data_IF_920676017816
#
_entry.id   IF_920676017816
#
_cell.length_a   1.000
_cell.length_b   1.000
_cell.length_c   1.000
_cell.angle_alpha   90.00
_cell.angle_beta   90.00
_cell.angle_gamma   90.00
#
_symmetry.space_group_name_H-M   'P 1'
#
loop_
_entity.id
_entity.type
_entity.pdbx_description
1 polymer ?
#
# COMPACT_ATOMS: atom_id res chain seq x y z
N UNK A 1 -5.50 43.33 30.56
CA UNK A 1 -6.15 42.37 30.16
C UNK A 1 -5.95 41.48 29.09
N UNK A 2 -5.73 40.20 29.30
CA UNK A 2 -5.57 39.58 28.11
C UNK A 2 -5.11 39.37 26.66
N UNK A 3 -3.62 38.69 26.51
CA UNK A 3 -3.56 37.45 26.64
C UNK A 3 -3.73 36.53 25.02
N UNK A 4 -2.43 36.38 24.50
CA UNK A 4 -2.22 35.57 23.23
C UNK A 4 -1.34 34.86 23.57
N UNK A 5 -1.27 33.51 23.84
CA UNK A 5 -0.38 32.57 23.88
C UNK A 5 -0.93 31.23 23.13
N UNK A 6 -0.39 31.11 22.54
CA UNK A 6 0.00 29.36 21.73
C UNK A 6 -1.50 29.14 20.82
N UNK A 7 -1.14 28.75 19.54
CA UNK A 7 -1.32 27.84 18.51
C UNK A 7 -0.41 27.71 17.75
N UNK A 8 0.71 27.14 17.69
CA UNK A 8 1.95 27.30 16.25
C UNK A 8 3.00 25.94 16.72
N UNK A 9 3.23 25.59 18.05
CA UNK A 9 4.09 24.76 18.80
C UNK A 9 3.17 23.23 18.92
N UNK A 10 2.20 22.75 18.30
CA UNK A 10 2.03 21.32 18.07
C UNK A 10 1.51 20.33 16.76
N UNK A 11 1.67 21.59 15.53
CA UNK A 11 1.64 21.34 14.36
C UNK A 11 3.25 20.77 13.82
N UNK A 12 4.52 21.16 14.26
CA UNK A 12 5.52 20.66 14.40
C UNK A 12 6.55 19.33 14.10
N UNK A 13 5.90 19.13 15.91
CA UNK A 13 5.86 17.44 15.98
C UNK A 13 5.05 16.73 15.64
N UNK A 14 3.76 16.51 15.58
CA UNK A 14 2.67 16.06 14.23
C UNK A 14 3.27 15.59 12.69
N UNK A 15 4.16 17.28 12.20
CA UNK A 15 4.73 17.05 11.01
C UNK A 15 5.96 16.34 11.42
N UNK A 16 7.16 16.57 12.42
CA UNK A 16 8.14 15.90 12.49
C UNK A 16 7.84 14.26 12.63
N UNK A 17 7.19 13.83 13.43
CA UNK A 17 6.40 12.53 13.90
C UNK A 17 5.62 11.88 12.77
N UNK A 18 5.15 12.30 11.93
CA UNK A 18 4.56 12.07 10.47
C UNK A 18 5.85 12.05 9.66
N UNK A 19 6.73 12.55 9.74
CA UNK A 19 8.22 12.55 8.79
C UNK A 19 9.05 11.17 8.97
N UNK A 20 8.68 10.14 10.60
CA UNK A 20 9.20 9.36 10.47
C UNK A 20 8.26 8.02 9.76
N UNK A 21 8.69 7.39 8.54
CA UNK A 21 8.04 6.24 7.41
C UNK A 21 7.37 5.40 9.01
N UNK A 22 7.79 4.90 10.13
CA UNK A 22 7.77 4.05 10.71
C UNK A 22 5.95 4.31 11.69
N UNK A 23 6.30 5.92 12.12
CA UNK A 23 4.54 6.37 12.44
C UNK A 23 3.77 5.95 11.73
N UNK A 24 4.21 7.08 10.79
CA UNK A 24 3.15 7.33 9.22
C UNK A 24 2.37 5.91 8.78
N UNK A 25 3.37 4.54 8.77
CA UNK A 25 2.80 3.40 8.78
C UNK A 25 2.27 2.92 9.62
N UNK A 26 2.36 2.72 11.13
CA UNK A 26 1.53 2.68 12.34
C UNK A 26 0.45 3.22 12.39
N UNK A 27 0.01 4.46 11.91
CA UNK A 27 -1.08 5.59 12.12
C UNK A 27 -2.29 4.92 11.15
N UNK A 28 -1.36 4.95 9.76
CA UNK A 28 -2.27 4.53 8.83
C UNK A 28 -2.91 2.99 9.23
N UNK A 29 -2.38 2.50 9.41
CA UNK A 29 -2.87 0.81 10.08
C UNK A 29 -4.27 0.72 10.80
N UNK A 30 -3.47 1.70 11.79
CA UNK A 30 -4.66 1.81 13.16
C UNK A 30 -5.76 2.86 12.65
N UNK A 31 -6.06 3.53 11.56
CA UNK A 31 -6.66 4.46 11.03
C UNK A 31 -7.45 3.55 10.53
N UNK A 32 -7.29 2.52 9.79
CA UNK A 32 -7.62 1.76 9.02
C UNK A 32 -8.66 0.59 9.67
N UNK A 33 -7.96 0.61 11.15
CA UNK A 33 -9.24 -0.13 12.02
C UNK A 33 -8.56 -1.96 11.63
N UNK A 34 -7.41 -1.71 11.46
CA UNK A 34 -6.30 -3.12 11.23
C UNK A 34 -5.09 -3.46 11.86
N UNK A 35 -5.28 -4.83 12.12
CA UNK A 35 -3.87 -5.01 13.13
C UNK A 35 -2.86 -6.12 12.56
N UNK A 36 -1.64 -6.15 12.51
CA UNK A 36 -1.03 -6.84 11.74
C UNK A 36 -1.37 -8.35 12.00
N UNK A 37 -2.17 -8.58 12.95
CA UNK A 37 -2.94 -10.09 13.02
C UNK A 37 -3.68 -10.26 11.82
N UNK A 38 -4.81 -9.33 11.60
CA UNK A 38 -5.43 -9.63 10.46
C UNK A 38 -4.80 -9.31 9.42
N UNK A 39 -4.12 -8.42 8.66
CA UNK A 39 -3.37 -8.03 7.74
C UNK A 39 -2.38 -9.50 7.09
N UNK A 40 -1.53 -10.19 8.14
CA UNK A 40 -1.43 -11.32 8.58
C UNK A 40 -2.09 -12.45 8.08
N UNK A 41 -3.41 -12.64 8.52
CA UNK A 41 -4.16 -13.47 7.88
C UNK A 41 -4.66 -13.62 7.08
N UNK A 42 -4.96 -12.40 6.53
CA UNK A 42 -5.38 -11.84 5.11
C UNK A 42 -4.64 -12.82 3.87
N UNK A 43 -3.52 -12.46 4.38
CA UNK A 43 -2.17 -12.79 3.68
C UNK A 43 -1.67 -14.04 3.77
N UNK A 44 -2.25 -14.82 4.38
CA UNK A 44 -1.68 -16.20 4.62
C UNK A 44 -0.16 -16.51 5.28
N UNK A 45 0.20 -15.41 6.27
CA UNK A 45 1.75 -14.83 6.97
C UNK A 45 1.65 -14.47 8.33
N UNK A 46 2.73 -14.91 9.08
CA UNK A 46 2.92 -14.83 10.09
C UNK A 46 2.57 -13.31 10.71
N UNK A 47 2.19 -13.04 11.71
CA UNK A 47 1.94 -11.77 12.19
C UNK A 47 3.24 -10.88 12.19
N UNK A 48 4.34 -11.50 12.65
CA UNK A 48 5.42 -11.38 13.13
C UNK A 48 6.07 -10.43 11.91
N UNK A 49 5.67 -11.07 10.41
CA UNK A 49 6.45 -10.83 9.28
C UNK A 49 5.81 -8.93 8.96
N UNK A 50 4.55 -9.16 9.13
CA UNK A 50 3.58 -7.64 8.99
C UNK A 50 4.47 -6.42 10.42
N UNK A 51 4.42 -6.77 11.22
CA UNK A 51 4.90 -5.94 12.08
C UNK A 51 6.75 -5.49 11.94
N UNK A 52 7.17 -6.63 11.43
CA UNK A 52 9.21 -6.02 11.17
C UNK A 52 8.75 -5.28 9.85
N UNK A 53 7.39 -5.40 8.85
CA UNK A 53 8.05 -4.63 7.71
C UNK A 53 6.85 -3.33 8.25
N UNK A 54 6.23 -3.13 8.98
CA UNK A 54 5.87 -1.63 10.06
C UNK A 54 7.07 -1.03 10.21
N UNK A 55 7.93 -2.05 10.82
CA UNK A 55 8.91 -1.31 10.98
C UNK A 55 9.87 -1.02 10.65
N UNK A 56 10.02 -1.40 9.57
CA UNK A 56 11.43 -1.42 8.27
C UNK A 56 12.30 -1.88 8.60
N UNK A 57 12.21 -3.24 9.55
CA UNK A 57 13.24 -4.41 9.64
C UNK A 57 13.45 -5.41 8.68
N UNK A 58 12.37 -5.33 7.56
CA UNK A 58 12.81 -6.20 6.38
C UNK A 58 11.43 -5.20 5.15
N UNK A 59 11.61 -5.84 4.21
CA UNK A 59 11.33 -5.41 2.62
C UNK A 59 10.65 -6.62 2.27
N UNK A 60 9.06 -6.58 2.02
CA UNK A 60 8.29 -7.57 1.56
C UNK A 60 7.26 -6.81 0.42
N UNK A 61 7.62 -7.28 -0.88
CA UNK A 61 6.56 -6.47 -1.44
C UNK A 61 5.32 -6.94 -1.77
N UNK A 62 4.78 -7.80 -1.27
CA UNK A 62 3.54 -8.18 -0.86
C UNK A 62 2.74 -7.44 0.40
N UNK A 63 3.33 -7.81 1.38
CA UNK A 63 2.90 -6.82 2.50
C UNK A 63 3.23 -5.55 2.42
N UNK A 64 3.82 -4.58 1.70
CA UNK A 64 3.97 -3.42 1.13
C UNK A 64 2.28 -2.75 0.46
N UNK A 65 2.28 -3.98 -0.61
CA UNK A 65 1.19 -3.77 -1.44
C UNK A 65 0.18 -3.94 -0.58
N UNK A 66 -0.42 -4.86 0.28
CA UNK A 66 -1.12 -5.23 0.82
C UNK A 66 -1.55 -3.67 2.14
N UNK A 67 -1.11 -2.76 2.47
CA UNK A 67 -0.80 -1.86 3.42
C UNK A 67 -1.20 -1.00 2.53
N UNK A 68 -0.20 -0.67 1.49
CA UNK A 68 -0.93 0.68 0.93
C UNK A 68 -2.64 0.27 0.20
N UNK A 69 -2.74 -0.39 0.06
CA UNK A 69 -4.35 -0.78 -0.58
C UNK A 69 -5.01 -0.97 0.25
N UNK A 70 -5.45 -1.61 1.42
CA UNK A 70 -5.85 -1.95 3.25
C UNK A 70 -6.07 -0.53 3.67
N UNK A 71 -4.88 0.43 3.65
CA UNK A 71 -5.24 1.91 4.49
C UNK A 71 -5.35 2.80 3.40
N UNK A 72 -5.15 2.54 1.94
CA UNK A 72 -5.46 3.51 0.54
C UNK A 72 -4.94 4.87 0.53
N UNK A 73 -3.51 4.70 1.12
CA UNK A 73 -2.43 5.53 1.44
C UNK A 73 -1.98 5.55 0.00
N UNK A 74 -0.63 6.66 -0.10
CA UNK A 74 0.01 6.99 -1.41
C UNK A 74 0.90 6.23 -1.03
N UNK A 75 1.39 5.11 -2.32
CA UNK A 75 2.47 4.44 -1.72
C UNK A 75 4.03 4.80 -1.44
N UNK A 76 4.69 5.55 -2.25
CA UNK A 76 5.34 7.01 -1.81
C UNK A 76 5.65 7.67 -0.68
N UNK A 77 4.39 8.35 -0.38
CA UNK A 77 4.37 8.47 1.59
C UNK A 77 4.44 7.75 2.31
N UNK A 78 4.05 5.79 2.32
CA UNK A 78 4.09 4.94 3.35
C UNK A 78 5.45 4.84 3.32
N UNK A 79 6.29 4.84 1.98
CA UNK A 79 7.50 3.48 2.42
C UNK A 79 8.89 4.32 1.82
N UNK A 80 8.29 6.07 1.44
CA UNK A 80 9.31 6.87 1.07
C UNK A 80 9.89 6.76 -0.10
N UNK A 81 9.52 5.83 -1.07
CA UNK A 81 10.16 5.82 -2.59
C UNK A 81 8.82 4.71 -3.25
N UNK A 82 8.81 5.04 -4.49
CA UNK A 82 7.57 4.67 -5.52
C UNK A 82 7.64 3.42 -5.51
N UNK A 83 6.64 2.50 -5.78
CA UNK A 83 6.75 1.49 -6.07
C UNK A 83 7.51 0.63 -7.37
N UNK A 84 8.22 -0.24 -6.84
CA UNK A 84 9.18 -1.33 -8.06
C UNK A 84 8.20 -1.85 -8.96
N UNK A 85 8.11 -1.65 -9.81
CA UNK A 85 7.60 -2.45 -10.91
C UNK A 85 7.96 -4.67 -10.12
N UNK A 86 6.87 -5.17 -10.33
CA UNK A 86 6.50 -6.33 -9.92
C UNK A 86 7.50 -7.14 -10.82
N UNK A 87 8.33 -8.50 -10.30
CA UNK A 87 8.60 -9.46 -11.25
C UNK A 87 7.23 -10.05 -11.60
N UNK A 88 7.24 -11.34 -12.07
CA UNK A 88 6.20 -12.07 -12.49
C UNK A 88 5.58 -12.88 -11.32
N UNK A 89 6.29 -13.22 -10.60
CA UNK A 89 6.32 -13.87 -9.24
C UNK A 89 5.48 -13.24 -8.52
N UNK A 90 5.56 -11.87 -8.38
CA UNK A 90 5.35 -11.03 -7.55
C UNK A 90 3.95 -10.98 -8.04
N UNK A 91 3.80 -9.91 -9.56
CA UNK A 91 2.33 -10.01 -9.79
C UNK A 91 1.56 -11.32 -9.42
N UNK A 92 2.17 -12.53 -9.63
CA UNK A 92 1.15 -13.76 -9.46
C UNK A 92 1.08 -13.49 -7.72
N UNK A 93 1.56 -13.72 -7.20
CA UNK A 93 1.04 -13.70 -5.59
C UNK A 93 0.66 -12.08 -5.16
N UNK A 94 0.58 -11.11 -5.84
CA UNK A 94 -0.26 -10.20 -6.02
C UNK A 94 -1.92 -10.66 -6.14
N UNK A 95 -1.89 -11.15 -7.37
CA UNK A 95 -3.29 -11.72 -8.13
C UNK A 95 -4.11 -12.57 -7.34
N UNK A 96 -3.00 -13.81 -6.50
CA UNK A 96 -3.98 -14.57 -5.98
C UNK A 96 -4.24 -14.16 -4.25
N UNK A 97 -3.10 -13.77 -4.00
CA UNK A 97 -3.17 -13.30 -2.29
C UNK A 97 -3.97 -12.03 -1.86
N UNK A 98 -4.59 -10.84 -2.99
CA UNK A 98 -4.69 -9.80 -2.52
C UNK A 98 -5.71 -9.72 -3.61
N UNK A 99 -5.72 -10.01 -4.64
CA UNK A 99 -7.10 -9.70 -5.54
C UNK A 99 -6.39 -8.37 -6.20
N UNK A 100 -5.30 -7.82 -6.30
CA UNK A 100 -4.57 -6.82 -6.95
C UNK A 100 -3.51 -7.00 -8.12
N UNK A 101 -3.26 -6.26 -8.76
CA UNK A 101 -2.84 -5.79 -10.16
C UNK A 101 -1.51 -4.64 -10.06
N UNK A 102 -0.49 -4.13 -10.55
CA UNK A 102 0.30 -3.02 -10.28
C UNK A 102 0.01 -2.85 -11.41
N UNK A 103 -0.33 -1.00 -11.90
CA UNK A 103 -0.59 -0.26 -12.25
C UNK A 103 0.77 0.86 -12.54
N UNK A 104 1.70 0.81 -13.53
CA UNK A 104 3.02 1.60 -14.12
C UNK A 104 2.74 2.94 -14.23
N UNK A 105 1.24 3.20 -14.32
CA UNK A 105 0.94 4.76 -14.71
C UNK A 105 0.27 5.43 -13.32
N UNK A 106 0.07 4.91 -12.10
CA UNK A 106 -0.89 5.38 -11.16
C UNK A 106 0.63 5.03 -10.25
N UNK A 107 1.71 6.30 -10.16
CA UNK A 107 2.38 6.58 -9.16
C UNK A 107 2.39 6.48 -7.85
N UNK A 108 1.01 7.52 -7.55
CA UNK A 108 0.25 7.52 -6.37
C UNK A 108 -0.41 6.47 -5.86
N UNK A 109 -1.15 4.97 -6.16
CA UNK A 109 -1.43 4.41 -6.12
C UNK A 109 -1.72 3.18 -6.95
N UNK A 110 -0.42 2.47 -6.78
CA UNK A 110 0.23 1.43 -8.21
C UNK A 110 -0.16 0.74 -7.86
N UNK A 111 -1.09 0.02 -7.46
CA UNK A 111 -1.99 -1.36 -6.65
C UNK A 111 -3.39 -1.36 -6.82
N UNK A 112 -4.11 -1.53 -7.48
CA UNK A 112 -5.39 -1.65 -7.91
C UNK A 112 -6.09 -3.32 -7.51
N UNK A 113 -7.31 -3.24 -6.91
CA UNK A 113 -8.09 -4.24 -7.35
C UNK A 113 -8.46 -4.62 -8.97
N UNK A 114 -8.44 -5.80 -8.85
CA UNK A 114 -8.23 -6.58 -10.56
C UNK A 114 -9.80 -5.84 -11.08
N UNK A 115 -10.47 -5.59 -10.54
CA UNK A 115 -11.85 -4.89 -10.70
C UNK A 115 -11.90 -3.75 -11.23
N UNK A 116 -11.06 -2.46 -10.61
CA UNK A 116 -10.81 -1.32 -10.52
C UNK A 116 -10.08 -1.28 -11.72
N UNK A 117 -9.14 -2.05 -11.95
CA UNK A 117 -8.04 -1.89 -13.16
C UNK A 117 -8.56 -2.02 -14.51
N UNK A 118 -9.99 -2.96 -14.57
CA UNK A 118 -10.43 -2.85 -15.88
C UNK A 118 -11.05 -1.52 -16.22
N UNK A 119 -11.54 -0.35 -15.47
CA UNK A 119 -12.08 0.68 -15.59
C UNK A 119 -10.94 1.66 -15.93
N UNK A 120 -9.62 1.67 -15.22
CA UNK A 120 -8.32 2.22 -15.96
C UNK A 120 -7.96 2.94 -17.60
N UNK A 121 -8.29 2.13 -18.01
CA UNK A 121 -8.40 2.72 -19.84
C UNK A 121 -7.26 2.38 -20.50
N UNK A 122 -6.35 1.70 -19.38
CA UNK A 122 -4.97 1.52 -20.63
C UNK A 122 -4.81 0.02 -20.34
N UNK A 123 -4.89 -0.39 -21.60
CA UNK A 123 -4.55 -2.23 -21.76
C UNK A 123 -3.10 -2.71 -21.62
N UNK A 124 -2.22 -1.45 -21.88
CA UNK A 124 -0.25 -1.53 -22.17
C UNK A 124 -0.29 -0.88 -20.64
N UNK A 125 0.41 -2.17 -20.24
CA UNK A 125 1.74 -1.33 -18.64
C UNK A 125 1.11 -2.53 -17.28
N UNK A 126 -0.08 -2.90 -17.46
CA UNK A 126 -0.84 -3.78 -16.24
C UNK A 126 -0.05 -5.05 -16.11
N UNK A 127 0.62 -5.47 -15.38
CA UNK A 127 1.30 -6.78 -15.06
C UNK A 127 0.38 -7.74 -14.25
N UNK A 128 -0.85 -7.60 -15.04
CA UNK A 128 -1.32 -9.00 -15.15
C UNK A 128 -2.31 -8.50 -16.58
N UNK A 129 -1.62 -9.54 -17.51
CA UNK A 129 -1.87 -9.37 -19.42
C UNK A 129 -0.88 -9.76 -19.93
N UNK A 130 -0.29 -10.95 -19.74
CA UNK A 130 0.49 -11.48 -21.21
C UNK A 130 -0.15 -13.27 -21.13
N UNK A 131 -1.01 -13.28 -19.72
CA UNK A 131 -2.05 -14.89 -19.78
C UNK A 131 -3.45 -14.14 -19.72
N UNK A 132 -4.25 -13.29 -20.55
CA UNK A 132 -5.23 -13.31 -20.18
C UNK A 132 -5.72 -13.26 -21.51
N UNK A 133 -5.94 -14.27 -22.22
CA UNK A 133 -6.95 -15.03 -23.00
C UNK A 133 -7.87 -14.21 -23.10
N UNK A 134 -8.07 -13.24 -24.22
CA UNK A 134 -9.58 -12.72 -24.59
C UNK A 134 -10.49 -13.53 -24.54
N UNK A 135 -11.67 -13.84 -23.49
CA UNK A 135 -12.49 -14.39 -23.60
C UNK A 135 -13.42 -13.49 -24.60
N UNK A 136 -13.14 -13.61 -25.74
CA UNK A 136 -14.30 -13.47 -26.95
C UNK A 136 -15.49 -14.45 -26.60
N UNK A 137 -16.56 -13.28 -25.89
CA UNK A 137 -18.14 -13.35 -26.03
C UNK A 137 -18.50 -13.87 -27.74
N UNK A 138 -18.58 -14.38 -28.10
CA UNK A 138 -19.65 -14.70 -28.63
C UNK A 138 -20.96 -15.67 -28.18
#
# INVERSE_FOLDING_TARGET
MHGAILIFEDNSREMQVLGNPVVRRKASVEAAGLTATEIGRRLEIDRSAVTLEINGFRKSYLIRAAITVMTGQDHAWLWGEDAPAPTAEQAESLARRLGVLFCARDRARPYKLVTQCWNCGHADGCAAGKNGSRIEGE
#
